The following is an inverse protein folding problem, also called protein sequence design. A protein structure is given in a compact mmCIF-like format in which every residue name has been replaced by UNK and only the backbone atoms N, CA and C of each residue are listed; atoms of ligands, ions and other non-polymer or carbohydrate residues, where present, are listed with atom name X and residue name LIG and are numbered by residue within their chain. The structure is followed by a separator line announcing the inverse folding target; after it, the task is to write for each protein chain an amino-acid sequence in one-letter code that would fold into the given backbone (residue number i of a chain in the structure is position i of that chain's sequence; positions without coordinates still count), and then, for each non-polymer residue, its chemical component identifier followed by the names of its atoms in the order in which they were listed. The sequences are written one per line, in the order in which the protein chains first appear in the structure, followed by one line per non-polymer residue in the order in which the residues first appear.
data_IF_567406547918
#
_entry.id   IF_567406547918
#
_cell.length_a   1.000
_cell.length_b   1.000
_cell.length_c   1.000
_cell.angle_alpha   90.00
_cell.angle_beta   90.00
_cell.angle_gamma   90.00
#
_symmetry.space_group_name_H-M   'P 1'
#
loop_
_entity.id
_entity.type
_entity.pdbx_description
1 polymer ?
#
# COMPACT_ATOMS: atom_id res chain seq x y z
N UNK A 1 -14.31 -8.67 -30.16
CA UNK A 1 -14.53 -7.69 -28.46
C UNK A 1 -14.09 -6.28 -29.10
N UNK A 2 -15.47 -5.49 -29.26
CA UNK A 2 -15.52 -3.75 -29.01
C UNK A 2 -14.88 -2.48 -27.57
N UNK A 3 -13.93 -2.88 -27.33
CA UNK A 3 -13.91 -1.57 -26.24
C UNK A 3 -14.62 -0.32 -26.65
N UNK A 4 -15.52 0.08 -25.91
CA UNK A 4 -16.69 1.28 -25.79
C UNK A 4 -15.19 1.87 -24.77
N UNK A 5 -14.76 3.24 -24.98
CA UNK A 5 -14.09 3.90 -24.47
C UNK A 5 -14.90 5.42 -24.48
N UNK A 6 -15.20 6.07 -23.37
CA UNK A 6 -16.10 7.15 -23.41
C UNK A 6 -14.74 8.54 -21.71
N UNK A 7 -14.75 9.16 -22.77
CA UNK A 7 -14.11 10.14 -21.52
C UNK A 7 -15.06 10.89 -20.84
N UNK A 8 -15.07 10.57 -19.84
CA UNK A 8 -15.82 11.28 -19.24
C UNK A 8 -15.15 12.58 -18.31
N UNK A 9 -15.22 13.74 -17.88
CA UNK A 9 -15.07 15.11 -17.08
C UNK A 9 -15.87 14.25 -16.02
N UNK A 10 -15.35 13.84 -14.79
CA UNK A 10 -15.63 13.86 -13.79
C UNK A 10 -15.50 15.20 -12.58
N UNK A 11 -16.30 15.55 -11.87
CA UNK A 11 -15.84 16.66 -10.85
C UNK A 11 -15.60 15.68 -9.51
N UNK A 12 -14.54 15.90 -8.71
CA UNK A 12 -13.77 14.58 -8.06
C UNK A 12 -14.35 15.68 -6.80
N UNK A 13 -15.33 15.87 -6.29
CA UNK A 13 -15.36 16.62 -4.87
C UNK A 13 -14.98 16.58 -3.53
N UNK A 14 -14.48 15.71 -3.66
CA UNK A 14 -13.21 14.26 -2.12
C UNK A 14 -12.25 14.22 -2.90
N UNK A 15 -11.20 14.19 -2.81
CA UNK A 15 -9.81 14.42 -3.34
C UNK A 15 -9.44 12.81 -2.82
N UNK A 16 -9.72 12.59 -1.41
CA UNK A 16 -9.64 11.43 -0.64
C UNK A 16 -10.82 10.31 -0.91
N UNK A 17 -11.88 10.74 -1.34
CA UNK A 17 -12.74 9.49 -0.96
C UNK A 17 -12.39 8.20 -2.39
N UNK A 18 -11.74 8.65 -3.35
CA UNK A 18 -11.30 7.04 -4.02
C UNK A 18 -9.87 6.44 -3.17
N UNK A 19 -9.09 6.96 -2.31
CA UNK A 19 -8.28 6.30 -1.83
C UNK A 19 -8.82 6.06 0.11
N UNK A 20 -10.30 6.08 0.33
CA UNK A 20 -10.61 5.82 1.32
C UNK A 20 -11.81 4.54 1.27
N UNK A 21 -11.95 3.99 0.09
CA UNK A 21 -13.21 2.91 -0.55
C UNK A 21 -12.02 2.19 -1.41
N UNK A 22 -12.77 0.69 -0.95
CA UNK A 22 -12.74 -0.39 -1.63
C UNK A 22 -12.56 -0.26 -3.27
N UNK A 23 -11.84 -0.76 -3.86
CA UNK A 23 -11.81 -0.81 -5.41
C UNK A 23 -11.33 -2.29 -6.03
N UNK A 24 -11.42 -2.31 -7.37
CA UNK A 24 -10.45 -3.48 -7.68
C UNK A 24 -9.13 -3.76 -7.08
N UNK A 25 -8.48 -3.19 -7.19
CA UNK A 25 -7.22 -3.61 -6.81
C UNK A 25 -7.11 -3.91 -5.04
N UNK A 26 -8.02 -2.77 -4.05
CA UNK A 26 -7.68 -2.65 -3.04
C UNK A 26 -9.12 -3.01 -2.27
N UNK A 27 -9.26 -4.53 -2.56
CA UNK A 27 -10.51 -5.20 -2.73
C UNK A 27 -11.14 -5.48 -1.05
N UNK A 28 -11.95 -5.00 0.02
CA UNK A 28 -12.13 -5.75 0.90
C UNK A 28 -13.31 -4.99 1.61
N UNK A 29 -14.19 -6.15 2.28
CA UNK A 29 -15.62 -5.62 2.96
C UNK A 29 -15.33 -5.19 4.59
N UNK A 30 -16.47 -5.06 5.04
CA UNK A 30 -16.67 -4.69 6.51
C UNK A 30 -16.12 -5.94 7.40
N UNK A 31 -16.36 -7.44 6.38
CA UNK A 31 -16.64 -8.37 7.42
C UNK A 31 -15.27 -9.27 6.74
N UNK A 32 -13.80 -8.45 6.15
CA UNK A 32 -12.94 -9.16 5.47
C UNK A 32 -12.08 -9.02 6.80
N UNK A 33 -10.87 -10.35 6.88
CA UNK A 33 -10.11 -10.29 8.17
C UNK A 33 -9.06 -9.37 8.00
N UNK A 34 -8.79 -8.93 6.66
CA UNK A 34 -7.72 -7.42 6.54
C UNK A 34 -8.13 -6.56 7.85
N UNK A 35 -9.73 -6.36 7.80
CA UNK A 35 -10.26 -5.05 8.16
C UNK A 35 -10.20 -5.52 9.34
N UNK A 36 -10.97 -6.36 10.20
CA UNK A 36 -10.13 -6.62 11.88
C UNK A 36 -8.65 -6.20 12.17
N UNK A 37 -7.67 -7.40 11.32
CA UNK A 37 -6.63 -7.09 11.64
C UNK A 37 -5.85 -5.85 11.52
N UNK A 38 -6.66 -4.52 10.80
CA UNK A 38 -6.41 -3.09 10.78
C UNK A 38 -6.87 -2.77 11.94
N UNK A 39 -8.01 -2.88 12.18
CA UNK A 39 -8.77 -2.39 13.71
C UNK A 39 -7.92 -2.75 14.77
N UNK A 40 -7.71 -4.67 15.17
CA UNK A 40 -7.08 -4.43 15.89
C UNK A 40 -5.17 -3.47 16.38
N UNK A 41 -4.78 -3.71 15.23
CA UNK A 41 -3.09 -2.91 15.21
C UNK A 41 -3.70 -0.88 15.32
N UNK A 42 -4.63 -0.87 15.49
CA UNK A 42 -5.29 0.96 15.23
C UNK A 42 -5.51 0.98 17.15
N UNK A 43 -5.96 -0.13 17.61
CA UNK A 43 -6.34 0.16 18.94
C UNK A 43 -5.24 0.81 19.52
N UNK A 44 -6.03 1.79 20.57
CA UNK A 44 -4.91 2.37 21.19
C UNK A 44 -4.25 3.38 20.60
N UNK A 45 -3.95 3.23 19.34
CA UNK A 45 -3.24 4.63 18.20
C UNK A 45 -3.37 5.47 19.02
N UNK A 46 -2.08 6.50 19.38
CA UNK A 46 -2.47 7.98 19.30
C UNK A 46 -2.56 8.73 18.02
N UNK A 47 -2.11 8.46 16.90
CA UNK A 47 -2.22 9.55 15.48
C UNK A 47 -2.01 7.99 14.23
N UNK A 48 -2.58 8.84 13.40
CA UNK A 48 -2.33 7.87 11.91
C UNK A 48 -1.12 7.37 12.05
N UNK A 49 -0.21 8.08 12.21
CA UNK A 49 1.57 7.65 11.86
C UNK A 49 1.16 6.52 12.55
N UNK A 50 1.10 6.68 14.32
CA UNK A 50 1.58 5.12 14.99
C UNK A 50 0.94 4.05 14.27
N UNK A 51 -0.76 3.84 13.58
CA UNK A 51 -1.52 3.29 13.16
C UNK A 51 -0.92 2.57 11.38
N UNK A 52 0.23 3.46 10.76
CA UNK A 52 0.72 3.22 9.84
C UNK A 52 1.99 2.17 10.20
N UNK A 53 2.75 3.01 11.38
CA UNK A 53 3.98 1.98 11.96
C UNK A 53 3.18 0.86 12.14
N UNK A 54 2.36 0.67 13.26
CA UNK A 54 1.96 -1.03 13.66
C UNK A 54 1.57 -1.29 12.58
N UNK A 55 0.99 -0.75 10.96
CA UNK A 55 0.62 -1.64 10.00
C UNK A 55 1.59 -2.27 9.28
N UNK A 56 2.56 -1.50 9.29
CA UNK A 56 3.81 -1.69 8.43
C UNK A 56 4.81 -2.87 9.04
N UNK A 57 4.98 -2.82 10.19
CA UNK A 57 5.98 -3.33 10.94
C UNK A 57 4.86 -4.83 11.17
N UNK A 58 3.82 -5.06 10.92
CA UNK A 58 2.87 -6.46 11.04
C UNK A 58 3.33 -6.67 9.70
N UNK A 59 2.91 -6.16 8.67
CA UNK A 59 3.36 -6.70 7.34
C UNK A 59 4.66 -7.09 7.24
N UNK A 60 5.62 -6.49 7.29
CA UNK A 60 6.76 -6.51 7.20
C UNK A 60 7.34 -7.81 8.05
N UNK A 61 6.92 -8.24 8.97
CA UNK A 61 7.49 -9.19 9.66
C UNK A 61 6.65 -10.35 9.55
N UNK A 62 5.18 -10.42 9.00
CA UNK A 62 4.59 -11.14 8.82
C UNK A 62 3.91 -12.08 7.69
N UNK A 63 4.46 -11.08 6.33
CA UNK A 63 4.24 -11.64 4.90
C UNK A 63 6.08 -11.66 4.80
N UNK A 64 6.02 -12.92 3.92
CA UNK A 64 7.70 -13.11 3.07
C UNK A 64 6.81 -13.42 1.59
N UNK A 65 8.10 -12.77 0.71
CA UNK A 65 7.99 -12.83 -0.64
C UNK A 65 7.73 -14.20 -1.61
N UNK A 66 6.92 -13.83 -2.39
CA UNK A 66 6.96 -15.21 -3.27
C UNK A 66 7.46 -14.99 -4.42
N UNK A 67 8.79 -15.37 -4.66
CA UNK A 67 9.15 -15.61 -5.78
C UNK A 67 9.22 -16.46 -6.67
N UNK A 68 8.14 -17.52 -6.92
CA UNK A 68 7.66 -18.30 -8.09
C UNK A 68 6.58 -17.33 -8.51
N UNK A 69 5.74 -16.98 -7.56
CA UNK A 69 4.66 -16.25 -8.16
C UNK A 69 4.96 -15.03 -8.86
N UNK A 70 5.94 -14.17 -8.34
CA UNK A 70 6.39 -12.90 -8.66
C UNK A 70 7.36 -12.71 -10.17
N UNK A 71 7.48 -14.64 -10.29
CA UNK A 71 8.41 -14.78 -11.98
C UNK A 71 7.56 -14.86 -13.06
N UNK A 72 6.22 -15.27 -12.74
CA UNK A 72 4.98 -15.16 -13.88
C UNK A 72 3.47 -15.35 -13.12
N UNK A 73 3.49 -14.30 -12.88
CA UNK A 73 2.25 -13.89 -12.21
C UNK A 73 1.35 -13.74 -13.06
N UNK A 74 -0.38 -14.27 -12.71
CA UNK A 74 -1.11 -14.87 -13.56
C UNK A 74 -1.49 -13.59 -14.11
N UNK A 75 -2.14 -13.88 -15.63
CA UNK A 75 -2.78 -12.78 -16.00
C UNK A 75 -4.18 -12.09 -15.81
N UNK A 76 -4.01 -10.61 -15.16
CA UNK A 76 -4.95 -9.92 -14.52
C UNK A 76 -5.43 -10.04 -13.38
N UNK A 77 -4.05 -11.33 -12.41
CA UNK A 77 -3.85 -10.62 -11.33
C UNK A 77 -4.59 -9.57 -10.72
N UNK A 78 -5.63 -9.78 -9.41
CA UNK A 78 -5.52 -9.29 -8.50
C UNK A 78 -5.62 -9.43 -6.96
N UNK A 79 -5.34 -9.26 -6.07
CA UNK A 79 -4.61 -9.52 -4.49
C UNK A 79 -6.26 -9.93 -3.97
N UNK A 80 -6.23 -11.06 -3.55
CA UNK A 80 -7.05 -11.82 -2.19
C UNK A 80 -6.46 -11.07 -0.92
N UNK A 81 -6.86 -10.29 -0.33
CA UNK A 81 -6.29 -9.65 0.88
C UNK A 81 -6.27 -10.66 1.98
N UNK A 82 -7.11 -11.17 2.15
CA UNK A 82 -7.85 -12.12 3.24
C UNK A 82 -6.91 -13.40 3.05
N UNK A 83 -7.19 -14.18 2.06
CA UNK A 83 -6.40 -15.14 1.41
C UNK A 83 -4.67 -15.21 1.74
N UNK A 84 -3.79 -13.74 1.68
CA UNK A 84 -2.71 -13.38 1.53
C UNK A 84 -2.29 -13.69 3.15
N UNK A 85 -3.05 -12.33 3.95
CA UNK A 85 -3.65 -12.33 5.27
C UNK A 85 -2.92 -13.37 5.95
N UNK A 86 -3.90 -15.01 5.46
CA UNK A 86 -3.90 -16.12 6.09
C UNK A 86 -2.84 -16.88 5.52
N UNK A 87 -2.31 -16.99 4.40
CA UNK A 87 -0.69 -17.34 4.18
C UNK A 87 0.09 -16.72 4.40
N UNK A 88 0.33 -15.45 4.90
CA UNK A 88 1.43 -14.72 4.96
C UNK A 88 2.83 -15.35 3.79
N UNK A 89 1.94 -14.81 2.02
CA UNK A 89 2.82 -14.86 1.02
C UNK A 89 2.50 -14.27 0.13
N UNK A 90 3.33 -13.76 -0.52
CA UNK A 90 2.48 -12.44 -1.49
C UNK A 90 3.79 -11.96 -2.36
N UNK A 91 3.41 -11.42 -3.84
CA UNK A 91 4.51 -10.66 -3.99
C UNK A 91 4.19 -8.96 -3.98
N UNK A 92 4.52 -8.12 -4.64
CA UNK A 92 4.35 -6.47 -4.13
C UNK A 92 3.24 -6.27 -4.34
N UNK A 93 1.92 -6.35 -5.10
CA UNK A 93 1.05 -6.30 -5.62
C UNK A 93 0.18 -6.58 -4.38
N UNK A 94 0.85 -7.93 -3.58
CA UNK A 94 -0.17 -7.81 -2.68
C UNK A 94 0.05 -7.90 -1.35
N UNK A 95 1.24 -7.52 -0.82
CA UNK A 95 2.17 -6.00 0.39
C UNK A 95 1.27 -5.17 0.17
N UNK A 96 1.15 -4.12 -1.02
CA UNK A 96 0.73 -3.06 -1.20
C UNK A 96 -1.06 -3.17 -1.05
N UNK A 97 -1.58 -4.18 -1.41
CA UNK A 97 -2.85 -4.03 -1.20
C UNK A 97 -3.67 -4.68 -0.08
N UNK A 98 -2.74 -5.60 0.66
CA UNK A 98 -2.92 -5.85 1.88
C UNK A 98 -2.89 -4.33 3.32
N UNK A 99 -1.50 -3.70 3.03
CA UNK A 99 -1.37 -2.64 3.82
C UNK A 99 -2.77 -1.12 3.16
N UNK A 100 -2.74 -1.02 2.08
CA UNK A 100 -3.95 -0.19 1.80
C UNK A 100 -5.38 -0.40 2.32
N UNK A 101 -6.03 -1.76 2.18
CA UNK A 101 -7.05 -2.11 2.98
C UNK A 101 -6.52 -1.75 4.25
N UNK A 102 -5.96 -2.39 5.32
CA UNK A 102 -6.01 -1.91 6.44
C UNK A 102 -5.87 -0.69 6.87
N UNK A 103 -5.24 0.35 6.09
CA UNK A 103 -4.83 1.41 6.63
C UNK A 103 -6.42 2.26 5.87
N UNK A 104 -7.11 2.08 4.98
CA UNK A 104 -8.35 2.61 4.58
C UNK A 104 -9.35 2.53 5.05
N UNK A 105 -9.33 0.98 5.72
CA UNK A 105 -10.71 0.44 6.56
C UNK A 105 -10.26 1.09 8.03
N UNK A 106 -9.21 1.80 8.27
CA UNK A 106 -8.51 2.74 9.58
C UNK A 106 -8.82 4.09 9.08
N UNK A 107 -10.06 4.77 8.14
CA UNK A 107 -9.90 6.03 7.37
C UNK A 107 -8.90 6.75 6.76
N UNK A 108 -7.31 6.14 6.94
CA UNK A 108 -6.12 6.75 6.30
C UNK A 108 -6.08 6.43 5.14
N UNK A 109 -5.68 7.71 4.48
CA UNK A 109 -6.06 7.86 2.72
C UNK A 109 -4.62 7.04 2.40
N UNK A 110 -4.97 6.30 1.15
CA UNK A 110 -4.08 5.57 0.96
C UNK A 110 -4.24 4.92 -0.46
N UNK A 111 -3.18 5.56 -1.48
CA UNK A 111 -3.32 5.09 -2.96
C UNK A 111 -2.09 3.27 -3.06
N UNK A 112 -2.71 2.69 -3.51
CA UNK A 112 -2.10 1.30 -4.20
C UNK A 112 -1.40 2.13 -5.53
N UNK A 113 -0.21 2.32 -6.14
CA UNK A 113 0.63 3.05 -6.74
C UNK A 113 1.54 1.55 -7.31
N UNK A 114 1.27 1.81 -8.84
CA UNK A 114 2.15 0.66 -9.43
C UNK A 114 2.90 1.37 -10.76
N UNK A 115 4.42 1.27 -11.06
CA UNK A 115 4.95 1.67 -11.73
C UNK A 115 6.62 1.00 -12.14
N UNK A 116 7.25 1.60 -12.05
CA UNK A 116 8.73 1.05 -11.77
C UNK A 116 9.36 1.79 -10.92
N UNK A 117 10.14 0.62 -10.25
CA UNK A 117 11.26 0.86 -9.13
C UNK A 117 12.33 0.64 -9.75
N UNK A 118 13.24 1.88 -9.77
CA UNK A 118 14.33 1.25 -10.83
C UNK A 118 14.31 1.28 -11.89
N UNK A 119 14.64 -0.25 -12.37
CA UNK A 119 14.01 -1.28 -13.67
C UNK A 119 13.14 -1.94 -13.75
N UNK A 120 12.60 -2.18 -12.59
CA UNK A 120 11.52 -3.47 -11.76
C UNK A 120 10.29 -2.82 -11.96
N UNK A 121 9.86 -3.92 -12.43
CA UNK A 121 7.62 -3.15 -12.69
C UNK A 121 7.65 -3.60 -10.92
N UNK A 122 6.89 -3.03 -10.19
CA UNK A 122 6.63 -2.67 -9.04
C UNK A 122 5.46 -2.41 -8.71
N UNK A 123 4.94 -2.25 -7.17
CA UNK A 123 3.89 -1.96 -6.71
C UNK A 123 4.43 -1.46 -5.22
N UNK A 124 3.58 -0.11 -5.08
CA UNK A 124 3.86 0.49 -3.68
C UNK A 124 2.71 1.19 -2.57
N UNK A 125 2.52 1.63 -2.08
CA UNK A 125 1.75 2.57 -1.35
C UNK A 125 2.61 4.36 -1.46
N UNK A 126 1.23 5.81 -1.30
CA UNK A 126 1.23 6.43 -0.60
C UNK A 126 0.56 6.57 0.07
N UNK A 127 0.64 7.24 1.52
CA UNK A 127 -0.28 7.41 1.95
C UNK A 127 -0.06 9.04 2.98
N UNK A 128 -1.53 9.49 3.22
CA UNK A 128 -1.90 10.85 3.69
C UNK A 128 -2.07 10.74 5.15
N UNK A 129 -1.27 11.87 5.85
CA UNK A 129 -1.54 12.65 7.33
C UNK A 129 -1.55 13.75 7.10
N UNK A 130 -1.80 14.25 8.30
CA UNK A 130 -1.96 15.70 8.07
C UNK A 130 -0.72 15.82 9.50
N UNK A 131 -0.14 14.73 10.07
CA UNK A 131 0.95 14.66 11.11
C UNK A 131 2.44 14.65 10.42
N UNK A 132 3.38 15.42 10.77
CA UNK A 132 4.95 14.66 10.34
C UNK A 132 5.50 14.25 11.36
N UNK A 133 6.55 13.54 10.64
CA UNK A 133 7.71 13.07 11.37
C UNK A 133 8.14 11.59 10.84
N UNK A 134 8.83 10.82 11.25
CA UNK A 134 9.87 9.92 10.54
C UNK A 134 9.32 8.43 11.55
N UNK A 135 9.08 7.55 10.00
CA UNK A 135 8.31 6.26 10.61
C UNK A 135 9.41 5.60 10.92
N UNK A 136 9.73 4.65 11.91
CA UNK A 136 11.16 4.33 12.65
C UNK A 136 12.36 4.86 11.62
N UNK A 137 12.58 5.63 11.12
CA UNK A 137 13.51 6.76 10.24
C UNK A 137 13.47 6.44 9.11
N UNK A 138 12.81 5.88 8.55
CA UNK A 138 13.06 5.08 7.23
C UNK A 138 11.88 5.96 6.17
N UNK A 139 10.60 6.07 6.57
CA UNK A 139 9.77 6.95 5.85
C UNK A 139 10.02 8.58 7.07
N UNK A 140 9.56 9.41 6.03
CA UNK A 140 9.47 11.11 6.50
C UNK A 140 7.72 11.24 5.75
N UNK A 141 6.93 11.84 7.37
CA UNK A 141 6.17 12.36 6.62
C UNK A 141 6.28 13.86 6.54
N UNK A 142 5.68 14.76 5.77
CA UNK A 142 6.02 16.28 5.42
C UNK A 142 4.51 16.93 5.86
N UNK A 143 3.74 15.97 6.13
CA UNK A 143 2.05 16.58 6.64
C UNK A 143 1.71 17.59 5.37
N UNK A 144 0.16 16.97 5.14
CA UNK A 144 -0.55 17.85 4.13
C UNK A 144 0.20 17.10 2.26
N UNK A 145 1.12 16.03 2.46
CA UNK A 145 1.61 15.47 0.86
C UNK A 145 1.61 14.03 1.39
N UNK A 146 1.65 13.71 -0.11
CA UNK A 146 1.54 12.13 0.03
C UNK A 146 2.95 11.69 0.57
N UNK A 147 2.88 10.89 1.39
CA UNK A 147 3.86 10.31 1.15
C UNK A 147 4.40 8.59 0.69
N UNK A 148 5.45 8.36 -0.24
CA UNK A 148 5.35 6.92 -0.59
C UNK A 148 6.28 5.60 0.59
N UNK A 149 5.24 4.41 0.65
CA UNK A 149 5.89 3.59 1.21
C UNK A 149 5.70 2.35 0.97
N UNK A 150 7.04 1.83 1.12
CA UNK A 150 7.46 0.44 0.05
C UNK A 150 7.42 -0.95 1.23
N UNK A 151 6.30 -1.96 1.32
CA UNK A 151 6.45 -3.08 2.26
C UNK A 151 6.72 -4.09 2.03
N UNK A 152 6.98 -4.00 0.71
CA UNK A 152 8.00 -5.05 -0.10
C UNK A 152 9.25 -4.33 0.24
N UNK A 153 10.06 -3.56 0.41
CA UNK A 153 11.12 -3.74 0.19
C UNK A 153 11.60 -3.71 1.60
N UNK A 154 10.66 -3.01 2.38
CA UNK A 154 11.09 -3.08 3.92
C UNK A 154 10.84 -4.53 4.54
N UNK A 155 10.56 -5.30 3.77
CA UNK A 155 10.12 -6.78 4.11
C UNK A 155 11.58 -7.57 3.84
N UNK A 156 12.25 -7.20 2.71
CA UNK A 156 13.30 -7.63 2.17
C UNK A 156 14.83 -7.29 2.36
N UNK A 157 14.53 -6.27 2.81
CA UNK A 157 16.13 -5.69 3.03
C UNK A 157 16.17 -4.85 4.64
N UNK A 158 17.35 -4.42 4.77
CA UNK A 158 17.99 -3.63 5.55
C UNK A 158 17.28 -1.82 5.75
N UNK A 159 17.33 -1.67 7.25
CA UNK A 159 16.26 -0.14 7.06
C UNK A 159 18.03 1.19 6.57
N UNK A 160 19.35 1.00 6.36
CA UNK A 160 20.22 1.48 6.15
C UNK A 160 19.81 1.82 4.28
N UNK A 161 19.36 0.36 4.13
CA UNK A 161 19.55 0.12 2.18
C UNK A 161 18.30 0.77 1.49
N UNK A 162 16.97 0.52 2.62
CA UNK A 162 15.50 0.76 2.25
C UNK A 162 15.80 2.67 2.33
N UNK A 163 16.25 3.01 3.22
CA UNK A 163 16.63 4.43 3.57
C UNK A 163 17.21 5.51 2.02
N UNK A 164 18.21 4.67 1.81
CA UNK A 164 19.10 4.84 0.89
C UNK A 164 18.54 4.39 -0.15
N UNK A 165 17.43 3.72 -0.70
CA UNK A 165 16.82 3.24 -2.49
C UNK A 165 15.76 4.58 -2.07
N UNK A 166 14.87 4.45 -1.37
CA UNK A 166 13.56 5.17 -1.08
C UNK A 166 14.24 6.75 -1.42
N UNK A 167 14.83 6.84 -0.82
CA UNK A 167 15.84 8.60 -0.77
C UNK A 167 14.39 9.96 -0.75
N UNK A 168 14.55 10.61 -1.93
CA UNK A 168 13.36 11.44 -2.04
C UNK A 168 12.80 10.73 -3.25
N UNK A 169 12.58 9.50 -3.36
CA UNK A 169 11.26 9.00 -4.17
C UNK A 169 11.23 8.78 -5.53
N UNK A 170 12.76 9.63 -5.90
CA UNK A 170 12.88 9.85 -7.73
C UNK A 170 13.28 8.12 -8.33
N UNK A 171 13.60 7.37 -7.54
CA UNK A 171 14.17 6.11 -7.64
C UNK A 171 12.71 5.01 -8.34
N UNK A 172 11.34 5.71 -7.80
CA UNK A 172 9.97 5.41 -8.33
C UNK A 172 9.72 6.34 -9.61
N UNK A 173 9.00 5.37 -10.71
CA UNK A 173 8.33 6.27 -11.84
C UNK A 173 7.00 5.56 -11.77
N UNK A 174 5.69 6.57 -11.38
CA UNK A 174 4.28 5.62 -10.89
C UNK A 174 4.00 5.90 -12.70
N UNK A 175 3.16 4.60 -12.83
CA UNK A 175 2.48 4.71 -14.04
C UNK A 175 0.73 4.36 -13.89
N UNK A 176 0.44 3.77 -12.62
CA UNK A 176 -1.00 3.79 -12.56
C UNK A 176 -1.03 4.05 -11.30
N UNK A 177 -2.34 4.84 -10.56
CA UNK A 177 -2.76 4.47 -9.23
C UNK A 177 -4.14 4.31 -9.22
N UNK A 178 -4.56 3.60 -7.63
CA UNK A 178 -5.41 2.93 -7.31
C UNK A 178 -5.51 3.39 -5.84
#
# INVERSE_FOLDING_TARGET
ATCLYADLEVQITDAFSPFLYPNQYVNFTADSKVVAKGQELAEGASSDLEVITRVYDYITQNITYDYDKASDPPTGYTADVDAILASGTGICLDYAAVMASMLRSQRIPTRLEVGYAQDAYHAWISVYTADTGWLNGIIEFDGNVWTLVDPTFGANTDDKTLKKFIGDGTNYVLQKMY
#
